data_IF_639422763735
#
_entry.id   IF_639422763735
#
_cell.length_a   1.000
_cell.length_b   1.000
_cell.length_c   1.000
_cell.angle_alpha   90.00
_cell.angle_beta   90.00
_cell.angle_gamma   90.00
#
_symmetry.space_group_name_H-M   'P 1'
#
loop_
_entity.id
_entity.type
_entity.pdbx_description
1 polymer ?
#
# COMPACT_ATOMS: atom_id res chain seq x y z
N UNK A 1 -4.38 17.51 -0.27
CA UNK A 1 -5.99 16.29 -0.16
C UNK A 1 -5.88 15.71 1.34
N UNK A 2 -6.63 15.95 2.26
CA UNK A 2 -6.68 15.16 3.03
C UNK A 2 -7.40 13.53 2.85
N UNK A 3 -6.41 12.64 2.68
CA UNK A 3 -6.79 11.39 2.52
C UNK A 3 -7.83 10.59 3.73
N UNK A 4 -9.07 10.11 3.05
CA UNK A 4 -10.29 9.64 4.19
C UNK A 4 -10.15 8.26 3.64
N UNK A 5 -10.85 7.91 4.91
CA UNK A 5 -11.66 6.04 4.26
C UNK A 5 -11.89 6.11 3.48
N UNK A 6 -12.92 6.36 2.65
CA UNK A 6 -14.04 6.43 1.85
C UNK A 6 -13.02 6.65 0.38
N UNK A 7 -12.24 7.65 0.33
CA UNK A 7 -11.24 8.01 -0.69
C UNK A 7 -10.34 7.25 -1.00
N UNK A 8 -9.60 6.60 0.10
CA UNK A 8 -8.78 5.03 0.11
C UNK A 8 -9.58 3.93 -0.32
N UNK A 9 -10.88 3.70 -0.09
CA UNK A 9 -11.66 2.73 -0.27
C UNK A 9 -12.23 2.61 -2.26
N UNK A 10 -12.40 3.79 -2.19
CA UNK A 10 -12.73 4.38 -3.78
C UNK A 10 -11.63 4.03 -4.69
N UNK A 11 -10.46 4.41 -4.24
CA UNK A 11 -8.99 4.22 -5.09
C UNK A 11 -9.19 3.04 -5.29
N UNK A 12 -8.73 2.08 -4.28
CA UNK A 12 -8.53 0.80 -3.98
C UNK A 12 -9.35 0.09 -5.09
N UNK A 13 -10.80 0.21 -5.10
CA UNK A 13 -12.01 -0.09 -6.18
C UNK A 13 -11.79 0.01 -7.26
N UNK A 14 -10.64 1.21 -8.30
CA UNK A 14 -10.83 1.19 -9.43
C UNK A 14 -10.18 0.56 -10.05
N UNK A 15 -9.00 -0.17 -9.29
CA UNK A 15 -8.40 -1.18 -10.26
C UNK A 15 -7.64 -2.24 -9.42
N UNK A 16 -7.95 -3.27 -9.72
CA UNK A 16 -7.27 -4.09 -9.15
C UNK A 16 -5.50 -4.86 -8.65
N UNK A 17 -4.73 -3.39 -9.42
CA UNK A 17 -3.38 -3.79 -8.94
C UNK A 17 -3.36 -2.42 -7.85
N UNK A 18 -4.16 -1.76 -7.89
CA UNK A 18 -4.10 -0.98 -6.50
C UNK A 18 -4.09 -1.71 -5.30
N UNK A 19 -2.84 -1.48 -4.05
CA UNK A 19 -2.55 -1.48 -2.96
C UNK A 19 -2.57 -0.76 -2.11
N UNK A 20 -2.24 -1.06 -0.73
CA UNK A 20 -1.86 -0.55 0.20
C UNK A 20 -0.30 -0.83 0.72
N UNK A 21 0.74 -1.20 0.37
CA UNK A 21 1.88 -1.43 1.04
C UNK A 21 2.73 -0.73 2.15
N UNK A 22 2.48 -1.31 3.67
CA UNK A 22 3.34 -1.32 4.75
C UNK A 22 4.51 -1.88 4.52
N UNK A 23 5.71 -1.11 4.65
CA UNK A 23 7.34 -1.38 4.16
C UNK A 23 7.95 -1.02 5.43
N UNK A 24 9.08 -1.98 5.73
CA UNK A 24 9.92 -1.93 6.50
C UNK A 24 10.97 -2.60 6.56
N UNK A 25 12.19 -1.49 7.21
CA UNK A 25 13.52 -2.36 6.78
C UNK A 25 14.53 -1.91 8.30
N UNK A 26 15.02 -2.60 8.52
CA UNK A 26 16.08 -3.17 10.04
C UNK A 26 15.34 -3.02 11.06
N UNK A 27 13.67 -3.52 11.11
CA UNK A 27 13.10 -3.61 12.34
C UNK A 27 13.35 -4.14 13.26
N UNK A 28 13.33 -5.26 13.07
CA UNK A 28 14.41 -6.88 13.72
C UNK A 28 15.58 -6.79 14.47
N UNK A 29 16.58 -6.20 13.42
CA UNK A 29 17.63 -6.28 13.20
C UNK A 29 18.79 -5.68 14.74
N UNK A 30 19.62 -6.64 15.22
CA UNK A 30 20.28 -6.71 16.69
C UNK A 30 21.20 -5.20 16.64
N UNK A 31 21.44 -4.36 16.88
CA UNK A 31 22.30 -3.43 16.52
C UNK A 31 22.34 -2.01 15.70
N UNK A 32 20.88 -2.21 14.68
CA UNK A 32 21.03 -1.11 14.13
C UNK A 32 20.52 0.00 14.42
N UNK A 33 21.06 1.29 13.73
CA UNK A 33 21.12 2.92 13.53
C UNK A 33 20.34 3.81 14.18
N UNK A 34 19.13 2.58 12.59
CA UNK A 34 18.14 3.37 12.47
C UNK A 34 16.68 2.06 11.47
N UNK A 35 15.74 2.59 11.66
CA UNK A 35 14.48 1.70 11.23
C UNK A 35 14.01 2.76 10.05
N UNK A 36 14.12 2.14 8.98
CA UNK A 36 12.55 3.23 7.96
C UNK A 36 12.39 2.12 7.89
N UNK A 37 10.27 2.89 7.64
CA UNK A 37 9.33 2.13 7.61
C UNK A 37 8.10 3.49 7.06
N UNK A 38 7.21 2.87 6.11
CA UNK A 38 5.94 3.33 5.94
C UNK A 38 5.04 3.00 5.24
N UNK A 39 3.97 3.52 5.17
CA UNK A 39 2.91 3.37 4.61
C UNK A 39 2.22 4.26 3.17
N UNK A 40 2.19 3.25 2.22
CA UNK A 40 2.04 4.16 1.11
C UNK A 40 0.61 3.73 0.48
N UNK A 41 -0.65 4.25 -0.22
CA UNK A 41 -1.26 3.96 -1.09
C UNK A 41 -0.77 4.12 -2.58
N UNK A 42 -1.03 2.78 -3.28
CA UNK A 42 -0.03 2.22 -4.49
C UNK A 42 -1.42 2.64 -5.48
N UNK A 43 -2.06 3.38 -6.69
CA UNK A 43 -2.98 3.46 -7.47
C UNK A 43 -2.13 3.27 -9.08
N UNK A 44 -2.80 3.18 -9.77
CA UNK A 44 -2.64 2.82 -11.35
C UNK A 44 -3.48 4.52 -12.25
N UNK A 45 -2.75 4.91 -12.90
CA UNK A 45 -3.09 6.26 -13.24
C UNK A 45 -3.75 6.00 -14.90
N UNK A 46 -4.64 5.59 -15.50
CA UNK A 46 -4.84 5.19 -16.45
C UNK A 46 -4.06 6.56 -17.49
N UNK A 47 -4.45 7.58 -16.88
CA UNK A 47 -3.74 8.77 -18.05
C UNK A 47 -2.45 8.46 -18.76
N UNK A 48 -1.62 7.71 -18.10
CA UNK A 48 -0.33 7.62 -18.19
C UNK A 48 0.01 6.31 -19.41
N UNK A 49 -1.08 5.41 -19.41
CA UNK A 49 -1.29 4.02 -19.91
C UNK A 49 -0.75 3.68 -21.12
N UNK A 50 0.01 3.02 -21.57
CA UNK A 50 1.09 3.04 -22.92
C UNK A 50 1.90 3.66 -23.51
N UNK A 51 2.12 5.01 -22.48
CA UNK A 51 3.06 6.13 -23.33
C UNK A 51 3.83 6.66 -22.46
N UNK A 52 3.37 6.29 -21.06
CA UNK A 52 4.34 6.60 -19.61
C UNK A 52 4.50 5.71 -19.04
N UNK A 53 5.55 4.01 -19.03
CA UNK A 53 4.92 3.61 -17.61
C UNK A 53 5.34 3.69 -16.49
N UNK A 54 6.95 4.26 -16.19
CA UNK A 54 7.33 4.76 -15.02
C UNK A 54 6.49 6.03 -14.46
N UNK A 55 5.37 6.49 -14.64
CA UNK A 55 3.96 7.06 -14.61
C UNK A 55 2.83 6.57 -14.28
N UNK A 56 2.44 5.43 -14.78
CA UNK A 56 1.46 4.62 -14.65
C UNK A 56 1.01 4.51 -13.49
N UNK A 57 2.38 4.21 -12.46
CA UNK A 57 2.12 3.57 -10.65
C UNK A 57 2.01 5.21 -10.32
N UNK A 58 1.38 5.61 -9.42
CA UNK A 58 1.42 6.66 -8.35
C UNK A 58 1.08 6.28 -6.89
N UNK A 59 2.21 6.64 -5.99
CA UNK A 59 1.85 6.33 -4.61
C UNK A 59 2.11 7.70 -3.85
N UNK A 60 0.86 7.80 -2.76
CA UNK A 60 0.66 8.34 -1.73
C UNK A 60 0.88 8.04 -0.25
N UNK A 61 1.87 8.68 0.41
CA UNK A 61 1.82 8.20 1.61
C UNK A 61 0.56 8.32 2.63
N UNK A 62 0.25 7.39 2.98
CA UNK A 62 -0.49 7.41 4.17
C UNK A 62 -0.41 7.02 5.79
N UNK A 63 -1.06 7.69 6.58
CA UNK A 63 -0.97 7.30 8.17
C UNK A 63 -1.36 6.04 8.95
N UNK A 64 -0.70 5.63 9.68
CA UNK A 64 -1.43 4.88 10.67
C UNK A 64 -3.25 4.51 10.54
N UNK A 65 -3.55 5.35 11.52
CA UNK A 65 -4.67 5.58 11.45
C UNK A 65 -5.45 5.45 10.11
N UNK A 66 -5.12 6.08 9.15
CA UNK A 66 -5.91 5.78 7.89
C UNK A 66 -6.03 4.47 7.30
N UNK A 67 -5.08 3.58 7.47
CA UNK A 67 -5.04 2.10 7.73
C UNK A 67 -6.13 1.45 8.42
N UNK A 68 -5.46 1.55 9.48
CA UNK A 68 -6.79 0.96 10.91
C UNK A 68 -7.90 1.16 10.11
N UNK A 69 -8.68 2.24 9.62
CA UNK A 69 -10.11 2.14 9.35
C UNK A 69 -10.32 1.52 8.10
N UNK A 70 -9.37 1.07 7.35
CA UNK A 70 -9.73 0.25 5.61
C UNK A 70 -9.61 -1.30 6.16
N UNK A 71 -8.80 -1.36 7.19
CA UNK A 71 -7.81 -2.54 7.69
C UNK A 71 -9.46 -4.02 7.09
N UNK A 72 -10.37 -3.71 7.92
CA UNK A 72 -11.83 -4.72 7.87
C UNK A 72 -12.14 -5.13 6.88
N UNK A 73 -11.87 -4.20 4.94
CA UNK A 73 -12.38 -4.30 3.95
C UNK A 73 -11.30 -5.55 2.99
N UNK A 74 -9.89 -5.30 3.59
CA UNK A 74 -8.85 -5.68 2.92
C UNK A 74 -8.57 -7.41 2.82
N UNK A 75 -8.09 -7.68 2.38
CA UNK A 75 -7.33 -9.13 2.28
C UNK A 75 -5.55 -8.55 2.24
N UNK A 76 -4.25 -9.38 3.13
CA UNK A 76 -3.29 -8.98 3.75
C UNK A 76 -2.84 -10.28 3.45
N UNK A 77 -1.60 -9.88 1.99
CA UNK A 77 -0.36 -10.42 2.21
C UNK A 77 0.82 -9.87 2.80
N UNK A 78 1.64 -11.09 3.43
CA UNK A 78 2.62 -10.61 4.65
C UNK A 78 4.08 -11.33 3.42
N UNK A 79 4.86 -10.34 3.42
CA UNK A 79 6.19 -10.25 2.52
C UNK A 79 7.23 -9.95 3.18
N UNK A 80 8.43 -10.72 2.86
CA UNK A 80 9.86 -10.50 3.45
C UNK A 80 10.14 -11.54 4.58
N UNK A 81 11.52 -11.37 5.55
CA UNK A 81 12.10 -11.67 6.14
C UNK A 81 12.30 -11.50 7.30
N UNK A 82 11.92 -10.38 8.08
CA UNK A 82 12.02 -10.08 9.45
C UNK A 82 12.80 -8.58 9.15
N UNK A 83 14.22 -8.65 8.35
CA UNK A 83 15.24 -7.83 8.09
C UNK A 83 14.54 -6.55 7.11
N UNK A 84 14.10 -7.33 6.36
CA UNK A 84 13.29 -6.32 5.01
C UNK A 84 11.89 -7.10 5.15
N UNK A 85 10.41 -6.29 5.24
CA UNK A 85 9.15 -6.29 4.49
C UNK A 85 8.52 -5.64 4.82
N UNK A 86 7.43 -6.63 5.04
CA UNK A 86 6.04 -5.86 5.21
C UNK A 86 4.33 -6.38 4.65
N UNK A 87 3.78 -5.56 4.87
CA UNK A 87 2.28 -6.53 4.30
C UNK A 87 1.84 -5.66 2.91
N UNK A 88 1.36 -5.88 1.97
CA UNK A 88 0.32 -5.86 1.06
C UNK A 88 -1.11 -6.20 1.16
N UNK A 89 -1.70 -4.85 1.41
CA UNK A 89 -2.98 -4.99 1.63
C UNK A 89 -4.04 -4.51 0.25
N UNK A 90 -5.50 -5.62 -0.13
CA UNK A 90 -5.94 -5.27 -1.15
C UNK A 90 -7.44 -5.62 -1.04
N UNK A 91 -8.31 -4.85 -2.17
CA UNK A 91 -9.72 -5.11 -1.51
C UNK A 91 -10.06 -7.07 -1.93
N UNK A 92 -10.07 -7.77 -1.60
CA UNK A 92 -10.41 -9.34 -1.93
C UNK A 92 -11.14 -9.15 -3.21
N UNK A 93 -10.59 -10.01 -4.20
CA UNK A 93 -11.64 -9.82 -4.85
C UNK A 93 -12.70 -11.78 -4.72
N UNK A 94 -13.70 -10.95 -5.49
CA UNK A 94 -14.92 -12.33 -5.20
C UNK A 94 -14.62 -12.98 -6.58
N UNK A 95 -14.64 -13.95 -5.63
CA UNK A 95 -13.95 -15.30 -6.21
C UNK A 95 -15.22 -15.46 -6.98
N UNK A 96 -15.26 -15.21 -8.39
CA UNK A 96 -16.06 -15.79 -9.56
C UNK A 96 -16.48 -16.94 -9.54
#
# INVERSE_FOLDING_TARGET
MKVTTESILSILRKDARNNITVFHRWQTAKGALGHTAGITLNYHDPYYEGWAPALEMREVFISAPELEQVIPYLSVDKWGDGLIGGEIYRIPREEE
#
